data_IF_860626416553
#
_entry.id   IF_860626416553
#
_cell.length_a   1.000
_cell.length_b   1.000
_cell.length_c   1.000
_cell.angle_alpha   90.00
_cell.angle_beta   90.00
_cell.angle_gamma   90.00
#
_symmetry.space_group_name_H-M   'P 1'
#
loop_
_entity.id
_entity.type
_entity.pdbx_description
1 polymer ?
#
# COMPACT_ATOMS: atom_id res chain seq x y z
N UNK A 1 -17.12 -14.86 -7.41
CA UNK A 1 -15.99 -14.95 -8.23
C UNK A 1 -15.09 -14.22 -6.98
N UNK A 2 -13.70 -14.84 -6.73
CA UNK A 2 -12.36 -14.21 -5.98
C UNK A 2 -11.15 -14.18 -7.20
N UNK A 3 -10.78 -13.01 -6.66
CA UNK A 3 -9.59 -12.18 -6.89
C UNK A 3 -8.52 -12.39 -6.83
N UNK A 4 -7.16 -12.52 -7.20
CA UNK A 4 -5.91 -12.34 -6.52
C UNK A 4 -4.86 -11.45 -6.34
N UNK A 5 -4.35 -10.53 -5.90
CA UNK A 5 -3.46 -9.25 -6.16
C UNK A 5 -2.24 -10.24 -5.72
N UNK A 6 -0.99 -10.36 -6.99
CA UNK A 6 -0.11 -10.40 -7.08
C UNK A 6 0.93 -9.41 -6.81
N UNK A 7 2.32 -9.83 -5.99
CA UNK A 7 3.03 -8.74 -5.84
C UNK A 7 4.24 -9.69 -6.26
N UNK A 8 5.32 -8.92 -7.03
CA UNK A 8 6.33 -9.42 -7.58
C UNK A 8 7.65 -9.06 -7.37
N UNK A 9 8.60 -8.89 -6.53
CA UNK A 9 9.95 -8.29 -6.17
C UNK A 9 10.57 -8.50 -7.58
N UNK A 10 11.17 -7.69 -7.96
CA UNK A 10 11.74 -7.29 -9.31
C UNK A 10 12.91 -7.50 -8.89
N UNK A 11 13.94 -7.59 -8.06
CA UNK A 11 15.18 -8.06 -7.53
C UNK A 11 15.43 -9.46 -7.05
N UNK A 12 14.54 -9.91 -6.29
CA UNK A 12 14.03 -11.42 -6.21
C UNK A 12 13.78 -12.50 -7.15
N UNK A 13 12.67 -11.73 -7.43
CA UNK A 13 11.30 -12.87 -8.33
C UNK A 13 10.79 -13.31 -7.28
N UNK A 14 10.93 -13.26 -6.11
CA UNK A 14 9.96 -13.31 -4.97
C UNK A 14 8.41 -13.45 -5.47
N UNK A 15 7.60 -14.19 -5.38
CA UNK A 15 6.27 -13.61 -5.72
C UNK A 15 5.46 -13.81 -4.13
N UNK A 16 4.57 -12.55 -3.86
CA UNK A 16 3.34 -12.80 -2.88
C UNK A 16 2.38 -12.56 -3.64
N UNK A 17 0.93 -13.27 -2.80
CA UNK A 17 -0.06 -13.59 -3.03
C UNK A 17 -0.97 -13.03 -1.97
N UNK A 18 -1.76 -12.64 -2.31
CA UNK A 18 -3.13 -12.04 -1.87
C UNK A 18 -4.83 -12.01 -1.98
N UNK A 19 -5.64 -13.08 -1.70
CA UNK A 19 -7.15 -13.00 -1.81
C UNK A 19 -7.55 -11.67 -1.74
N UNK A 20 -8.65 -11.63 -2.95
CA UNK A 20 -9.25 -10.48 -2.70
C UNK A 20 -10.94 -10.69 -3.22
N UNK A 21 -11.77 -10.30 -2.76
CA UNK A 21 -12.91 -10.16 -2.86
C UNK A 21 -13.38 -9.77 -4.25
N UNK A 22 -12.97 -8.49 -4.85
CA UNK A 22 -13.32 -7.96 -5.90
C UNK A 22 -12.33 -6.99 -6.19
N UNK A 23 -12.15 -6.54 -7.62
CA UNK A 23 -11.47 -5.42 -8.37
C UNK A 23 -11.50 -4.03 -8.37
N UNK A 24 -11.78 -3.86 -6.48
CA UNK A 24 -11.83 -2.44 -6.35
C UNK A 24 -10.56 -1.74 -5.89
N UNK A 25 -10.22 -0.37 -5.49
CA UNK A 25 -9.06 0.15 -4.66
C UNK A 25 -9.00 -0.42 -3.35
N UNK A 26 -9.94 -0.58 -2.49
CA UNK A 26 -10.55 -0.74 -1.44
C UNK A 26 -9.97 -2.15 -1.04
N UNK A 27 -10.29 -2.89 -1.91
CA UNK A 27 -9.70 -4.54 -1.82
C UNK A 27 -8.43 -4.75 -2.13
N UNK A 28 -7.67 -4.12 -3.42
CA UNK A 28 -6.14 -3.67 -3.44
C UNK A 28 -5.31 -3.15 -2.23
N UNK A 29 -5.69 -1.81 -1.05
CA UNK A 29 -5.24 -1.84 -0.31
C UNK A 29 -5.11 -2.23 0.86
N UNK A 30 -6.24 -3.27 0.99
CA UNK A 30 -6.39 -4.08 1.76
C UNK A 30 -5.19 -5.22 1.31
N UNK A 31 -5.22 -5.99 0.43
CA UNK A 31 -4.30 -6.55 -0.10
C UNK A 31 -2.65 -5.83 0.05
N UNK A 32 -2.71 -4.83 0.22
CA UNK A 32 -1.46 -4.47 -0.37
C UNK A 32 -1.09 -4.12 1.06
N UNK A 33 -1.35 -3.39 1.86
CA UNK A 33 -1.25 -3.59 3.85
C UNK A 33 -1.01 -4.72 4.08
N UNK A 34 -1.69 -6.05 3.47
CA UNK A 34 -0.94 -7.58 4.01
C UNK A 34 -0.19 -8.01 3.50
N UNK A 35 0.25 -7.52 2.29
CA UNK A 35 1.35 -7.73 1.97
C UNK A 35 2.93 -6.96 2.02
N UNK A 36 2.27 -5.59 2.49
CA UNK A 36 3.70 -4.96 3.45
C UNK A 36 3.58 -5.20 5.18
N UNK A 37 2.91 -5.52 6.28
CA UNK A 37 3.09 -6.14 6.92
C UNK A 37 3.84 -6.94 6.70
N UNK A 38 3.73 -8.12 6.10
CA UNK A 38 4.44 -9.13 6.17
C UNK A 38 5.84 -9.35 5.57
N UNK A 39 6.23 -8.33 4.79
CA UNK A 39 7.55 -8.02 3.35
C UNK A 39 8.01 -6.97 3.65
N UNK A 40 7.33 -6.22 4.33
CA UNK A 40 7.68 -4.78 4.25
C UNK A 40 7.40 -3.59 3.37
N UNK A 41 6.96 -2.11 3.56
CA UNK A 41 6.49 -1.54 2.73
C UNK A 41 8.15 -1.20 1.25
N UNK A 42 7.61 -1.46 -0.02
CA UNK A 42 8.32 -1.33 -1.28
C UNK A 42 8.45 -0.16 -1.71
N UNK A 43 10.08 0.30 -2.03
CA UNK A 43 10.12 1.88 -2.15
C UNK A 43 9.55 1.89 -3.37
N UNK A 44 9.47 1.35 -4.29
CA UNK A 44 8.67 1.60 -5.84
C UNK A 44 7.70 0.64 -5.73
N UNK A 45 6.70 0.88 -6.12
CA UNK A 45 5.18 -0.36 -6.95
C UNK A 45 5.01 0.28 -7.96
N UNK A 46 5.40 -0.95 -9.43
CA UNK A 46 4.74 -0.78 -10.51
C UNK A 46 3.68 -1.74 -11.19
N UNK A 47 2.38 -0.79 -11.66
CA UNK A 47 1.28 -1.88 -11.87
C UNK A 47 1.11 -1.58 -13.47
N UNK A 48 -0.04 -1.71 -14.10
CA UNK A 48 -0.75 -0.87 -14.78
C UNK A 48 -1.34 -0.09 -14.86
N UNK A 49 -2.41 0.79 -15.52
CA UNK A 49 -3.48 1.59 -15.59
C UNK A 49 -4.95 1.13 -15.01
N UNK A 50 -4.70 0.22 -14.34
CA UNK A 50 -5.92 -0.13 -13.52
C UNK A 50 -6.48 0.63 -12.59
N UNK A 51 -7.56 0.67 -12.71
CA UNK A 51 -8.48 1.78 -12.05
C UNK A 51 -8.07 1.65 -10.68
N UNK A 52 -8.57 0.49 -10.15
CA UNK A 52 -7.85 0.21 -9.01
C UNK A 52 -6.67 0.61 -8.15
N UNK A 53 -5.28 0.34 -8.88
CA UNK A 53 -3.92 0.81 -8.21
C UNK A 53 -3.67 2.55 -8.53
N UNK A 54 -4.46 3.00 -10.16
CA UNK A 54 -5.44 4.24 -10.04
C UNK A 54 -5.59 5.09 -8.61
N UNK A 55 -7.30 4.34 -8.32
CA UNK A 55 -7.40 5.15 -7.09
C UNK A 55 -6.71 4.81 -5.91
N UNK A 56 -6.07 3.55 -5.55
CA UNK A 56 -5.15 3.58 -4.53
C UNK A 56 -3.83 4.06 -4.61
N UNK A 57 -3.22 4.95 -5.82
CA UNK A 57 -1.99 5.89 -5.72
C UNK A 57 -2.57 6.75 -5.25
N UNK A 58 -4.02 7.30 -5.46
CA UNK A 58 -4.56 8.62 -4.99
C UNK A 58 -4.79 8.83 -3.63
N UNK A 59 -5.36 7.92 -3.27
CA UNK A 59 -5.58 7.57 -1.34
C UNK A 59 -4.32 7.84 -0.97
N UNK A 60 -3.44 7.19 -0.96
CA UNK A 60 -2.08 7.12 -0.68
C UNK A 60 -1.38 8.52 -0.79
N UNK A 61 -1.41 9.31 -1.70
CA UNK A 61 -1.00 11.09 -1.81
C UNK A 61 -1.75 11.29 -1.11
N UNK A 62 -3.24 11.07 -0.74
CA UNK A 62 -4.06 12.14 0.11
C UNK A 62 -3.41 11.90 1.38
N UNK A 63 -2.96 10.44 1.68
CA UNK A 63 -2.64 10.46 3.01
C UNK A 63 -1.17 11.13 3.39
N UNK A 64 -0.76 10.84 2.40
CA UNK A 64 1.13 11.69 2.49
C UNK A 64 1.16 13.13 2.60
N UNK A 65 -0.46 13.88 2.06
CA UNK A 65 -0.20 15.31 1.81
C UNK A 65 -0.75 15.72 3.03
N UNK A 66 -2.05 14.97 4.07
CA UNK A 66 -2.53 15.09 4.98
C UNK A 66 -1.36 14.86 6.17
N UNK A 67 -0.27 14.12 6.31
CA UNK A 67 1.13 13.97 7.05
C UNK A 67 1.63 15.27 6.98
N UNK A 68 1.61 15.96 5.99
CA UNK A 68 3.06 16.51 5.51
C UNK A 68 2.05 18.62 6.43
N UNK A 69 0.69 18.39 5.80
CA UNK A 69 0.23 19.20 6.16
C UNK A 69 0.31 19.85 7.72
N UNK A 70 0.10 18.29 8.52
CA UNK A 70 -0.06 18.56 10.16
C UNK A 70 0.98 19.30 10.62
N UNK A 71 0.80 20.43 11.74
CA UNK A 71 1.89 21.02 12.29
C UNK A 71 2.72 19.29 13.16
N UNK A 72 3.77 18.87 12.93
CA UNK A 72 4.50 18.19 13.27
C UNK A 72 4.84 17.80 14.78
N UNK A 73 3.24 17.07 16.04
CA UNK A 73 3.78 16.74 16.80
C UNK A 73 4.62 15.91 16.95
N UNK A 74 6.14 15.73 17.31
CA UNK A 74 7.07 15.31 17.46
C UNK A 74 6.59 13.75 17.59
N UNK A 75 5.82 12.98 18.63
CA UNK A 75 5.59 12.05 18.95
C UNK A 75 4.71 11.22 18.51
N UNK A 76 3.45 12.20 17.87
CA UNK A 76 2.37 12.02 16.86
C UNK A 76 3.36 11.42 15.19
N UNK A 77 4.96 12.07 14.98
CA UNK A 77 5.63 11.37 13.93
C UNK A 77 5.79 10.24 14.15
N UNK A 78 6.88 10.34 15.40
CA UNK A 78 7.81 9.31 16.08
C UNK A 78 6.33 8.07 16.11
N UNK A 79 5.32 7.98 16.42
CA UNK A 79 4.25 6.93 16.21
C UNK A 79 3.84 6.78 15.09
N UNK A 80 3.35 7.45 13.98
CA UNK A 80 3.41 7.59 13.00
C UNK A 80 4.21 6.68 12.20
N UNK A 81 5.74 7.61 12.26
CA UNK A 81 7.06 6.90 11.32
C UNK A 81 6.84 5.05 11.84
N UNK A 82 6.78 5.10 12.93
CA UNK A 82 6.93 3.70 13.86
C UNK A 82 5.32 2.23 13.03
N UNK A 83 4.67 2.80 12.94
CA UNK A 83 2.81 2.68 12.08
C UNK A 83 2.89 2.62 11.15
N UNK A 84 3.59 3.70 10.28
CA UNK A 84 3.96 3.47 8.95
C UNK A 84 5.05 2.88 8.15
N UNK A 85 5.61 1.76 8.90
CA UNK A 85 6.09 1.00 8.73
C UNK A 85 5.62 -0.42 8.11
N UNK A 86 4.14 -0.20 8.62
CA UNK A 86 3.08 -1.12 8.41
C UNK A 86 2.44 -0.32 7.21
#
# INVERSE_FOLDING_TARGET
MGYIALFVCLATKAVHIEAVEDLTTDSFIAAFRRFSARRGAPRHIYSDNGTNFIGARRKLEDIRKLRLSLPTNESISYYLSKSSLY
#
